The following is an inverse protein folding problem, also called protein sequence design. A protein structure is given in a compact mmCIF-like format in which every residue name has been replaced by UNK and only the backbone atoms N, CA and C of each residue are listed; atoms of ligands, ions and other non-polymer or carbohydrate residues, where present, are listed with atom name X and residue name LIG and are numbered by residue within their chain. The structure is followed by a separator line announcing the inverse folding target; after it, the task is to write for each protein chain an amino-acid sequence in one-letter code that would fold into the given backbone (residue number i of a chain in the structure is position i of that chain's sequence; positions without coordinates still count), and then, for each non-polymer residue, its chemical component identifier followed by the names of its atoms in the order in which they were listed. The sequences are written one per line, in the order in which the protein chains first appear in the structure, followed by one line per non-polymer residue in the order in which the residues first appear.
data_IF_463514773003
#
_entry.id   IF_463514773003
#
_cell.length_a   1.000
_cell.length_b   1.000
_cell.length_c   1.000
_cell.angle_alpha   90.00
_cell.angle_beta   90.00
_cell.angle_gamma   90.00
#
_symmetry.space_group_name_H-M   'P 1'
#
loop_
_entity.id
_entity.type
_entity.pdbx_description
1 polymer ?
#
# COMPACT_ATOMS: atom_id res chain seq x y z
N UNK A 1 -5.03 -4.55 -20.08
CA UNK A 1 -5.45 -3.83 -18.96
C UNK A 1 -5.14 -4.89 -17.96
N UNK A 2 -4.34 -5.12 -17.29
CA UNK A 2 -3.71 -5.59 -16.06
C UNK A 2 -4.71 -4.94 -15.26
N UNK A 3 -5.62 -5.48 -14.80
CA UNK A 3 -6.10 -4.43 -13.50
C UNK A 3 -5.59 -5.46 -12.15
N UNK A 4 -5.41 -3.87 -11.03
CA UNK A 4 -5.13 -4.54 -9.81
C UNK A 4 -6.14 -5.49 -9.24
N UNK A 5 -5.41 -6.26 -8.45
CA UNK A 5 -6.37 -7.03 -8.33
C UNK A 5 -6.75 -6.26 -6.48
N UNK A 6 -7.94 -5.40 -6.81
CA UNK A 6 -7.97 -4.35 -4.92
C UNK A 6 -8.21 -5.47 -3.78
N UNK A 7 -8.98 -6.25 -4.08
CA UNK A 7 -9.36 -7.23 -2.80
C UNK A 7 -8.38 -8.69 -2.43
N UNK A 8 -7.30 -8.29 -2.79
CA UNK A 8 -6.34 -9.34 -2.80
C UNK A 8 -5.25 -8.84 -1.36
N UNK A 9 -4.86 -9.54 -0.72
CA UNK A 9 -4.66 -9.30 0.84
C UNK A 9 -3.34 -8.69 0.57
N UNK A 10 -3.02 -7.21 1.37
CA UNK A 10 -1.78 -7.00 1.37
C UNK A 10 -1.22 -6.17 2.94
N UNK A 11 -0.46 -6.41 3.07
CA UNK A 11 0.37 -5.68 4.48
C UNK A 11 1.01 -4.65 4.39
N UNK A 12 0.26 -3.60 5.44
CA UNK A 12 1.43 -2.19 5.32
C UNK A 12 1.48 -2.27 7.18
N UNK A 13 2.78 -2.39 6.70
CA UNK A 13 4.24 -2.11 7.85
C UNK A 13 4.31 -0.72 8.23
N UNK A 14 5.43 -0.73 9.51
CA UNK A 14 5.94 0.60 9.35
C UNK A 14 4.97 2.06 9.82
N UNK A 15 3.67 1.73 10.13
CA UNK A 15 2.75 2.91 10.79
C UNK A 15 2.72 2.55 12.04
N UNK A 16 2.46 3.62 12.44
CA UNK A 16 2.13 3.76 14.43
C UNK A 16 0.93 4.11 14.11
N UNK A 17 0.18 2.64 15.23
CA UNK A 17 -1.39 3.94 15.05
C UNK A 17 -1.55 2.95 16.61
N UNK A 18 -1.71 4.50 17.17
CA UNK A 18 -2.12 4.52 18.85
C UNK A 18 -1.17 4.43 19.91
N UNK A 19 0.46 5.04 19.45
CA UNK A 19 1.64 4.45 20.09
C UNK A 19 1.84 2.67 19.91
N UNK A 20 1.89 1.76 19.09
CA UNK A 20 2.42 0.71 18.74
C UNK A 20 2.34 0.15 17.29
N UNK A 21 3.88 -0.14 16.62
CA UNK A 21 3.72 -0.55 15.51
C UNK A 21 3.44 -2.06 15.34
N UNK A 22 2.08 -2.26 14.40
CA UNK A 22 1.05 -3.00 14.52
C UNK A 22 0.97 -3.06 12.93
N UNK A 23 1.38 -4.10 12.19
CA UNK A 23 1.41 -4.42 11.12
C UNK A 23 -0.08 -5.01 10.65
N UNK A 24 -0.65 -3.59 9.24
CA UNK A 24 -2.15 -4.22 8.93
C UNK A 24 -2.12 -5.03 8.30
N UNK A 25 -2.86 -6.15 7.97
CA UNK A 25 -2.84 -7.25 6.87
C UNK A 25 -4.94 -6.98 6.71
N UNK A 26 -4.97 -6.57 5.29
CA UNK A 26 -6.21 -6.14 4.84
C UNK A 26 -6.36 -5.95 3.45
N UNK A 27 -7.04 -6.04 2.55
CA UNK A 27 -7.32 -5.64 1.23
C UNK A 27 -6.51 -4.28 0.91
N UNK A 28 -5.59 -4.64 -0.52
CA UNK A 28 -4.82 -3.87 -1.42
C UNK A 28 -5.66 -2.54 -0.85
N UNK A 29 -6.74 -2.22 -1.55
CA UNK A 29 -7.47 -0.94 -1.37
C UNK A 29 -7.78 -0.68 0.19
N UNK A 30 -7.78 -1.53 1.03
CA UNK A 30 -7.93 -0.65 2.70
C UNK A 30 -6.98 -0.03 2.99
N UNK A 31 -5.56 -1.13 2.77
CA UNK A 31 -4.39 -0.69 3.28
C UNK A 31 -3.41 0.37 2.00
N UNK A 32 -4.24 0.92 1.05
CA UNK A 32 -3.43 1.99 -0.05
C UNK A 32 -4.80 3.24 0.61
N UNK A 33 -6.15 2.77 1.31
CA UNK A 33 -6.66 3.91 2.15
C UNK A 33 -5.79 4.62 3.63
N UNK A 34 -5.72 3.38 3.72
CA UNK A 34 -5.26 3.51 5.03
C UNK A 34 -3.81 4.52 5.35
N UNK A 35 -2.90 4.22 4.37
CA UNK A 35 -2.16 4.78 4.05
C UNK A 35 -2.34 6.43 3.56
N UNK A 36 -3.30 6.42 2.90
CA UNK A 36 -3.61 7.84 2.68
C UNK A 36 -4.26 8.85 3.89
N UNK A 37 -4.47 8.17 4.73
CA UNK A 37 -4.99 8.67 6.09
C UNK A 37 -3.62 9.09 6.85
N UNK A 38 -2.33 8.37 6.63
CA UNK A 38 -1.47 8.73 7.37
C UNK A 38 -0.61 10.69 7.21
N UNK A 39 0.01 10.67 8.51
CA UNK A 39 0.59 11.91 7.78
C UNK A 39 1.79 11.73 6.85
N UNK A 40 2.25 12.81 6.76
CA UNK A 40 3.16 13.00 5.36
C UNK A 40 4.61 11.79 5.93
N UNK A 41 5.20 11.96 7.22
CA UNK A 41 6.06 11.02 7.66
C UNK A 41 5.99 9.90 7.51
N UNK A 42 4.84 9.89 7.85
CA UNK A 42 4.73 8.35 8.04
C UNK A 42 4.09 7.63 6.69
N UNK A 43 3.82 8.52 5.70
CA UNK A 43 3.74 7.83 4.57
C UNK A 43 4.84 7.43 3.79
N UNK A 44 6.21 8.53 3.88
CA UNK A 44 7.18 7.88 3.78
C UNK A 44 7.70 6.76 3.97
N UNK A 45 7.74 6.11 5.69
CA UNK A 45 8.15 5.46 6.43
C UNK A 45 7.28 4.01 5.89
N UNK A 46 6.49 3.49 5.43
CA UNK A 46 5.41 3.43 5.55
C UNK A 46 5.62 1.87 3.60
N UNK A 47 5.54 0.84 4.26
CA UNK A 47 5.91 -0.23 3.39
C UNK A 47 4.42 -1.14 2.81
N UNK A 48 3.99 -1.07 1.81
CA UNK A 48 2.75 -1.52 1.43
C UNK A 48 3.21 -3.27 0.65
N UNK A 49 3.21 -4.11 0.78
CA UNK A 49 3.47 -5.57 0.35
C UNK A 49 1.94 -6.39 -0.01
N UNK A 50 1.77 -6.28 -1.07
CA UNK A 50 0.48 -6.96 -1.48
C UNK A 50 0.74 -8.51 -2.13
N UNK A 51 -0.48 -9.56 -1.35
CA UNK A 51 -0.18 -10.87 -1.69
C UNK A 51 0.28 -11.10 -3.15
N UNK A 52 0.24 -10.50 -4.21
CA UNK A 52 0.55 -10.70 -5.30
C UNK A 52 1.32 -9.70 -5.88
N UNK A 53 2.49 -9.68 -6.71
CA UNK A 53 2.84 -8.91 -7.26
C UNK A 53 1.95 -7.78 -8.53
N UNK A 54 1.88 -6.55 -7.93
CA UNK A 54 1.27 -5.43 -8.53
C UNK A 54 1.78 -5.49 -10.10
N UNK A 55 1.57 -5.09 -11.60
CA UNK A 55 1.82 -3.85 -12.23
C UNK A 55 2.01 -2.54 -12.32
N UNK A 56 2.73 -2.18 -12.37
CA UNK A 56 3.38 -0.67 -12.20
C UNK A 56 4.50 -0.32 -13.47
N UNK A 57 3.60 0.13 -14.16
CA UNK A 57 4.25 1.05 -15.59
C UNK A 57 4.81 -0.53 -16.36
N UNK A 58 4.55 -1.77 -15.86
CA UNK A 58 4.77 -2.98 -16.87
C UNK A 58 5.52 -3.79 -16.04
N UNK A 59 6.27 -3.41 -15.18
CA UNK A 59 6.92 -3.89 -14.12
C UNK A 59 6.26 -4.53 -12.69
N UNK A 60 6.79 -5.74 -12.60
CA UNK A 60 5.77 -6.61 -11.58
C UNK A 60 6.55 -6.16 -10.42
N UNK A 61 5.85 -5.43 -9.26
CA UNK A 61 6.43 -4.85 -7.61
C UNK A 61 5.41 -5.61 -6.68
N UNK A 62 6.40 -5.96 -5.98
CA UNK A 62 6.14 -6.93 -4.84
C UNK A 62 5.90 -5.96 -3.36
N UNK A 63 7.03 -4.67 -3.54
CA UNK A 63 7.25 -4.15 -2.45
C UNK A 63 7.16 -2.93 -2.83
N UNK A 64 6.14 -2.45 -2.44
CA UNK A 64 5.81 -0.57 -2.04
C UNK A 64 5.68 0.42 -1.40
N UNK A 65 6.83 1.50 -1.31
CA UNK A 65 6.74 2.56 -0.86
C UNK A 65 6.65 4.00 -1.45
N UNK A 66 6.19 5.04 -0.37
CA UNK A 66 6.29 6.37 -0.83
C UNK A 66 5.90 6.44 -2.39
N UNK A 67 6.46 6.80 -3.18
CA UNK A 67 5.86 7.54 -4.58
C UNK A 67 4.52 6.01 -5.23
N UNK A 68 5.62 4.88 -5.63
CA UNK A 68 5.20 3.70 -5.49
C UNK A 68 3.44 3.39 -5.00
N UNK A 69 3.24 3.82 -3.79
CA UNK A 69 1.93 3.24 -3.19
C UNK A 69 0.67 4.66 -4.19
N UNK A 70 1.73 6.10 -4.00
CA UNK A 70 1.16 7.29 -4.63
C UNK A 70 0.51 6.55 -6.07
N UNK A 71 1.34 6.10 -6.61
CA UNK A 71 1.02 5.52 -8.22
C UNK A 71 -0.16 4.60 -7.63
N UNK A 72 -0.30 3.76 -6.93
CA UNK A 72 -1.66 2.83 -6.71
C UNK A 72 -2.66 3.53 -6.09
N UNK A 73 -2.18 4.61 -5.16
CA UNK A 73 -3.31 5.89 -4.98
C UNK A 73 -4.34 6.56 -5.88
N UNK A 74 -3.38 7.12 -6.74
CA UNK A 74 -3.86 7.32 -8.17
C UNK A 74 -4.86 6.19 -8.66
N UNK A 75 -4.79 5.69 -8.80
CA UNK A 75 -5.26 4.04 -9.87
C UNK A 75 -6.45 4.15 -8.77
N UNK A 76 -6.21 4.02 -7.93
CA UNK A 76 -8.08 3.42 -7.00
C UNK A 76 -9.03 4.70 -6.89
N UNK A 77 -8.75 6.00 -7.06
CA UNK A 77 -9.95 7.23 -7.46
C UNK A 77 -10.25 7.65 -6.09
#
# INVERSE_FOLDING_TARGET
MSGVDWRMSAVLANVERGGNEVPEVTSLENAVRAWLALDNTLQNDAILRPEHPVVLDGERVTVLAGQAIRILADRLG
#
